data_IF_284531682447
#
_entry.id   IF_284531682447
#
_cell.length_a   1.000
_cell.length_b   1.000
_cell.length_c   1.000
_cell.angle_alpha   90.00
_cell.angle_beta   90.00
_cell.angle_gamma   90.00
#
_symmetry.space_group_name_H-M   'P 1'
#
loop_
_entity.id
_entity.type
_entity.pdbx_description
1 polymer ?
#
# COMPACT_ATOMS: atom_id res chain seq x y z
N UNK A 1 -33.89 8.11 21.24
CA UNK A 1 -33.56 7.47 19.78
C UNK A 1 -33.87 8.49 18.45
N UNK A 2 -32.50 8.53 17.77
CA UNK A 2 -32.70 9.29 16.86
C UNK A 2 -33.16 8.30 15.42
N UNK A 3 -33.36 9.49 14.69
CA UNK A 3 -34.32 8.83 13.58
C UNK A 3 -33.31 7.36 12.79
N UNK A 4 -32.16 7.25 13.03
CA UNK A 4 -31.16 6.49 12.31
C UNK A 4 -31.57 5.06 13.38
N UNK A 5 -31.63 5.35 14.28
CA UNK A 5 -31.13 4.02 15.51
C UNK A 5 -32.72 3.48 15.36
N UNK A 6 -33.67 4.06 15.25
CA UNK A 6 -35.19 3.26 14.89
C UNK A 6 -35.35 2.82 13.81
N UNK A 7 -34.75 3.17 12.93
CA UNK A 7 -35.13 2.72 11.70
C UNK A 7 -34.52 1.60 10.99
N UNK A 8 -32.97 1.56 11.99
CA UNK A 8 -31.80 0.66 11.53
C UNK A 8 -32.58 -0.73 12.12
N UNK A 9 -33.09 0.03 13.45
CA UNK A 9 -33.39 -1.73 14.29
C UNK A 9 -34.87 -2.34 13.71
N UNK A 10 -35.81 -1.46 12.51
CA UNK A 10 -37.12 -2.17 11.89
C UNK A 10 -35.94 -2.63 10.73
N UNK A 11 -34.76 -2.59 10.07
CA UNK A 11 -34.00 -2.99 8.85
C UNK A 11 -33.91 -4.65 9.19
N UNK A 12 -33.36 -4.43 10.24
CA UNK A 12 -32.52 -5.54 11.00
C UNK A 12 -33.62 -6.62 11.12
N UNK A 13 -34.85 -6.17 12.07
CA UNK A 13 -36.05 -7.17 12.20
C UNK A 13 -36.39 -7.73 10.70
N UNK A 14 -36.40 -6.89 9.60
CA UNK A 14 -37.25 -7.41 8.14
C UNK A 14 -35.94 -8.06 7.60
N UNK A 15 -34.78 -8.53 7.76
CA UNK A 15 -33.42 -9.06 7.25
C UNK A 15 -33.42 -10.98 8.31
N UNK A 16 -33.61 -10.20 9.58
CA UNK A 16 -34.06 -11.59 10.56
C UNK A 16 -35.25 -12.42 9.90
N UNK A 17 -36.85 -11.40 9.46
CA UNK A 17 -38.01 -12.35 9.25
C UNK A 17 -37.40 -13.27 7.86
N UNK A 18 -36.71 -12.35 6.70
CA UNK A 18 -36.43 -13.10 6.00
C UNK A 18 -35.41 -14.05 5.85
N UNK A 19 -34.25 -14.15 6.39
CA UNK A 19 -33.25 -15.32 7.13
C UNK A 19 -34.52 -16.42 7.50
N UNK A 20 -35.04 -16.19 8.83
CA UNK A 20 -36.57 -17.06 8.69
C UNK A 20 -36.94 -17.90 7.88
N UNK A 21 -37.52 -17.03 6.73
CA UNK A 21 -38.03 -17.47 6.31
C UNK A 21 -37.53 -18.55 5.12
N UNK A 22 -36.34 -18.07 4.60
CA UNK A 22 -35.66 -18.80 4.06
C UNK A 22 -34.91 -20.43 4.71
N UNK A 23 -34.99 -20.47 5.91
CA UNK A 23 -34.94 -21.66 6.45
C UNK A 23 -36.07 -22.49 6.50
N UNK A 24 -37.49 -22.15 6.45
CA UNK A 24 -38.92 -22.75 6.62
C UNK A 24 -39.56 -22.76 4.89
N UNK A 25 -38.85 -21.94 3.99
CA UNK A 25 -38.95 -22.64 2.86
C UNK A 25 -38.36 -24.09 2.19
N UNK A 26 -36.96 -24.42 3.11
CA UNK A 26 -36.56 -25.42 2.79
C UNK A 26 -37.93 -26.75 3.29
N UNK A 27 -38.75 -26.69 4.13
CA UNK A 27 -39.56 -27.29 4.38
C UNK A 27 -40.93 -27.26 3.90
N UNK A 28 -41.80 -26.19 3.25
CA UNK A 28 -42.56 -25.83 2.57
C UNK A 28 -42.54 -25.19 1.37
N UNK A 29 -43.44 -25.62 0.45
CA UNK A 29 -43.50 -24.26 -0.71
C UNK A 29 -44.28 -23.63 -1.07
N UNK A 30 -44.14 -22.37 0.06
CA UNK A 30 -45.65 -22.11 -0.16
C UNK A 30 -45.40 -20.39 0.10
N UNK A 31 -43.90 -19.97 -0.03
CA UNK A 31 -43.59 -18.94 1.03
C UNK A 31 -42.41 -17.77 -0.65
N UNK A 32 -42.96 -17.68 -1.45
CA UNK A 32 -42.07 -16.65 -2.38
C UNK A 32 -42.95 -15.45 -2.65
N UNK A 33 -44.11 -15.04 -2.47
CA UNK A 33 -44.94 -13.87 -2.43
C UNK A 33 -44.37 -13.36 -1.13
N UNK A 34 -44.46 -13.48 -0.41
CA UNK A 34 -43.74 -13.43 0.89
C UNK A 34 -42.43 -13.22 0.88
N UNK A 35 -41.52 -13.66 0.72
CA UNK A 35 -40.17 -13.28 0.07
C UNK A 35 -39.88 -12.44 -0.93
N UNK A 36 -40.39 -11.82 -1.80
CA UNK A 36 -40.70 -10.73 -2.92
C UNK A 36 -40.54 -9.37 -1.94
N UNK A 37 -42.10 -9.43 -1.17
CA UNK A 37 -42.43 -8.58 -0.32
C UNK A 37 -41.57 -8.20 0.65
N UNK A 38 -40.90 -9.00 1.29
CA UNK A 38 -40.01 -8.41 2.30
C UNK A 38 -39.02 -8.22 1.88
N UNK A 39 -38.37 -8.59 0.25
CA UNK A 39 -37.30 -7.96 -0.33
C UNK A 39 -37.02 -6.28 -0.73
N UNK A 40 -38.77 -6.41 -1.05
CA UNK A 40 -38.83 -4.71 -1.64
C UNK A 40 -38.88 -3.60 -0.51
N UNK A 41 -39.50 -4.20 0.96
CA UNK A 41 -39.39 -3.92 1.71
C UNK A 41 -38.01 -3.44 2.61
N UNK A 42 -37.33 -4.44 2.34
CA UNK A 42 -36.16 -4.24 3.10
C UNK A 42 -35.28 -3.32 1.92
N UNK A 43 -35.57 -3.35 0.66
CA UNK A 43 -34.49 -2.41 -0.31
C UNK A 43 -35.51 -1.15 0.24
N UNK A 44 -36.62 -0.59 0.31
CA UNK A 44 -37.15 0.62 1.13
C UNK A 44 -36.41 0.97 2.10
N UNK A 45 -36.55 0.03 2.95
CA UNK A 45 -35.71 0.85 4.65
C UNK A 45 -34.01 0.74 4.76
N UNK A 46 -33.58 -0.17 3.44
CA UNK A 46 -32.42 0.19 3.58
C UNK A 46 -31.85 2.00 2.79
N UNK A 47 -32.54 2.17 2.46
CA UNK A 47 -32.27 3.61 1.90
C UNK A 47 -32.79 4.84 2.71
N UNK A 48 -33.97 4.17 3.62
CA UNK A 48 -34.66 5.01 4.66
C UNK A 48 -33.32 5.01 5.60
N UNK A 49 -32.35 4.04 6.01
CA UNK A 49 -31.69 3.86 7.06
C UNK A 49 -30.30 4.85 6.88
N UNK A 50 -30.02 4.31 5.34
CA UNK A 50 -28.95 5.74 4.75
C UNK A 50 -29.21 6.85 4.77
N UNK A 51 -30.20 7.27 4.40
CA UNK A 51 -30.96 8.49 4.18
C UNK A 51 -30.59 8.97 5.64
N UNK A 52 -30.94 8.17 6.83
CA UNK A 52 -31.31 8.89 8.19
C UNK A 52 -29.96 9.13 8.68
N UNK A 53 -28.79 8.34 8.22
CA UNK A 53 -26.97 8.12 8.60
C UNK A 53 -26.35 9.29 7.94
N UNK A 54 -26.92 9.83 6.98
CA UNK A 54 -26.43 11.18 6.19
C UNK A 54 -26.69 12.08 6.84
N UNK A 55 -27.69 12.57 7.60
CA UNK A 55 -28.67 13.10 7.87
C UNK A 55 -27.71 13.47 9.97
N UNK A 56 -27.81 12.26 10.07
CA UNK A 56 -27.32 12.12 11.92
C UNK A 56 -25.94 12.10 11.39
N UNK A 57 -25.33 12.36 10.21
CA UNK A 57 -23.79 12.35 10.27
C UNK A 57 -22.87 10.55 11.49
N UNK A 58 -24.14 9.79 11.25
CA UNK A 58 -23.87 8.30 11.78
C UNK A 58 -23.22 7.85 10.96
N UNK A 59 -21.80 7.00 10.90
CA UNK A 59 -21.20 6.23 10.63
C UNK A 59 -21.83 4.52 11.32
N UNK A 60 -21.79 3.87 9.89
CA UNK A 60 -22.07 2.68 9.94
C UNK A 60 -21.37 2.17 8.12
N UNK A 61 -21.66 0.29 8.47
CA UNK A 61 -20.71 -0.15 7.27
C UNK A 61 -21.35 0.31 5.84
N UNK A 62 -22.32 0.81 6.25
CA UNK A 62 -23.75 0.81 4.48
C UNK A 62 -23.57 2.86 4.68
N UNK A 63 -22.87 3.81 5.64
CA UNK A 63 -23.34 4.93 5.40
C UNK A 63 -23.15 5.80 4.30
N UNK A 64 -23.27 6.97 3.68
CA UNK A 64 -22.94 7.28 2.38
C UNK A 64 -21.43 7.64 2.59
N UNK A 65 -20.65 8.09 1.20
CA UNK A 65 -19.18 8.56 1.04
C UNK A 65 -18.85 9.54 2.17
N UNK A 66 -20.00 10.54 1.88
CA UNK A 66 -19.66 12.15 2.49
C UNK A 66 -19.48 11.49 4.39
N UNK A 67 -20.59 10.91 4.83
CA UNK A 67 -20.63 10.41 6.16
C UNK A 67 -18.64 9.89 6.52
N UNK A 68 -19.10 8.73 5.73
CA UNK A 68 -17.53 7.75 6.25
C UNK A 68 -16.07 8.47 6.21
N UNK A 69 -16.27 9.73 4.85
CA UNK A 69 -14.78 10.64 4.98
C UNK A 69 -15.06 11.31 5.97
N UNK A 70 -16.06 12.11 6.30
CA UNK A 70 -16.03 13.10 7.27
C UNK A 70 -15.67 12.28 8.88
N UNK A 71 -16.16 11.02 8.86
CA UNK A 71 -15.67 10.05 10.48
C UNK A 71 -14.29 9.40 10.21
N UNK A 72 -13.55 9.41 9.18
CA UNK A 72 -12.41 8.91 8.83
C UNK A 72 -10.95 8.65 9.87
N UNK A 73 -11.00 10.46 10.41
CA UNK A 73 -10.30 10.67 11.15
C UNK A 73 -10.10 9.94 12.34
N UNK A 74 -11.81 10.46 12.68
CA UNK A 74 -11.87 10.08 14.36
C UNK A 74 -11.97 8.55 14.45
N UNK A 75 -12.18 7.78 13.32
CA UNK A 75 -12.07 6.23 13.33
C UNK A 75 -10.40 6.07 13.35
N UNK A 76 -9.63 6.55 12.59
CA UNK A 76 -8.10 6.25 12.31
C UNK A 76 -7.75 6.11 13.92
N UNK A 77 -7.84 7.76 14.94
CA UNK A 77 -7.69 8.13 15.72
C UNK A 77 -8.03 7.32 17.16
N UNK A 78 -9.30 6.39 16.78
CA UNK A 78 -9.73 5.40 17.98
C UNK A 78 -8.76 3.89 17.91
N UNK A 79 -8.58 3.62 16.33
CA UNK A 79 -7.85 2.72 16.14
C UNK A 79 -6.75 2.33 16.97
N UNK A 80 -6.08 3.46 16.45
CA UNK A 80 -4.41 3.82 17.50
C UNK A 80 -4.54 3.96 18.54
N UNK A 81 -5.71 4.32 19.51
CA UNK A 81 -5.72 4.81 21.16
C UNK A 81 -5.74 3.08 21.59
N UNK A 82 -6.54 2.67 21.39
CA UNK A 82 -7.22 1.10 21.48
C UNK A 82 -5.96 0.18 21.30
N UNK A 83 -4.99 0.08 20.63
CA UNK A 83 -3.69 -1.00 20.31
C UNK A 83 -2.16 0.08 21.11
N UNK A 84 -2.01 0.18 21.97
CA UNK A 84 -0.63 0.22 23.03
C UNK A 84 0.31 0.54 21.89
N UNK A 85 0.57 1.44 21.60
CA UNK A 85 1.83 2.01 20.52
C UNK A 85 2.60 1.66 19.96
N UNK A 86 2.20 0.22 19.32
CA UNK A 86 3.24 -0.40 18.83
C UNK A 86 2.53 -0.31 17.31
N UNK A 87 3.31 0.09 16.24
CA UNK A 87 3.95 -0.02 14.85
C UNK A 87 2.55 -0.11 14.07
N UNK A 88 1.24 0.37 14.16
CA UNK A 88 0.48 0.77 13.78
C UNK A 88 -0.18 1.79 12.72
N UNK A 89 0.42 1.62 11.12
CA UNK A 89 0.42 2.83 10.64
C UNK A 89 -1.03 2.72 9.69
N UNK A 90 -1.34 3.95 9.71
CA UNK A 90 -2.44 4.42 8.32
C UNK A 90 -2.54 3.46 7.46
N UNK A 91 -1.42 2.51 7.00
CA UNK A 91 -1.95 1.41 6.56
C UNK A 91 -2.57 0.31 6.74
N UNK A 92 -2.41 0.13 7.73
CA UNK A 92 -3.00 -1.45 8.32
C UNK A 92 -4.23 -0.85 8.35
N UNK A 93 -4.70 0.58 9.08
CA UNK A 93 -6.05 0.71 8.99
C UNK A 93 -6.60 0.88 6.88
N UNK A 94 -5.80 1.58 6.84
CA UNK A 94 -6.54 1.42 5.16
C UNK A 94 -6.60 -0.32 4.11
N UNK A 95 -5.51 -0.81 4.44
CA UNK A 95 -6.03 -2.26 4.54
C UNK A 95 -7.52 -3.03 4.97
N UNK A 96 -7.43 -3.06 6.58
CA UNK A 96 -8.65 -3.75 7.02
C UNK A 96 -9.93 -2.88 6.16
N UNK A 97 -9.73 -1.67 6.48
CA UNK A 97 -11.23 -0.96 5.53
C UNK A 97 -11.28 -1.88 4.36
N UNK A 98 -10.75 -1.89 3.42
CA UNK A 98 -10.51 -2.10 1.67
C UNK A 98 -11.23 -3.80 1.88
N UNK A 99 -10.46 -4.74 3.23
CA UNK A 99 -11.04 -5.86 3.13
C UNK A 99 -12.26 -5.87 3.89
N UNK A 100 -12.70 -5.04 4.63
CA UNK A 100 -14.23 -5.26 5.41
C UNK A 100 -15.02 -4.61 3.38
N UNK A 101 -14.96 -3.44 3.12
CA UNK A 101 -15.46 -2.68 2.09
C UNK A 101 -15.72 -3.98 0.65
N UNK A 102 -14.64 -5.07 0.83
CA UNK A 102 -14.74 -5.65 -0.84
C UNK A 102 -15.39 -6.93 -0.24
N UNK A 103 -15.58 -7.50 1.29
CA UNK A 103 -16.47 -8.21 1.67
C UNK A 103 -17.88 -7.92 1.47
N UNK A 104 -18.37 -6.41 1.80
CA UNK A 104 -19.35 -6.24 1.56
C UNK A 104 -19.79 -6.29 0.41
N UNK A 105 -18.89 -5.65 -0.60
CA UNK A 105 -18.97 -5.54 -1.73
C UNK A 105 -19.59 -6.49 -2.60
N UNK A 106 -18.91 -7.69 -2.45
CA UNK A 106 -19.03 -9.07 -3.27
C UNK A 106 -20.37 -9.79 -2.52
N UNK A 107 -21.22 -9.81 -1.42
CA UNK A 107 -22.20 -9.90 -0.56
C UNK A 107 -22.98 -8.94 -1.22
N UNK A 108 -22.87 -7.88 -1.66
CA UNK A 108 -24.30 -6.27 -1.57
C UNK A 108 -25.34 -7.71 -2.56
N UNK A 109 -25.32 -8.41 -3.57
CA UNK A 109 -26.20 -8.76 -3.94
C UNK A 109 -26.94 -9.76 -3.17
N UNK A 110 -27.03 -10.34 -2.13
CA UNK A 110 -27.70 -11.08 -1.04
C UNK A 110 -28.68 -10.20 0.03
N UNK A 111 -28.24 -8.28 0.28
CA UNK A 111 -28.68 -8.34 0.72
C UNK A 111 -30.20 -7.52 0.68
N UNK A 112 -30.55 -7.28 -0.77
CA UNK A 112 -31.53 -6.55 -1.19
C UNK A 112 -31.68 -5.51 -0.97
N UNK A 113 -30.37 -4.57 -0.68
CA UNK A 113 -30.36 -2.95 0.01
C UNK A 113 -29.96 -2.34 -1.70
N UNK A 114 -30.77 -0.87 -1.38
CA UNK A 114 -30.65 0.11 -2.53
C UNK A 114 -29.43 0.12 -3.41
N UNK A 115 -29.63 0.42 -4.33
CA UNK A 115 -28.01 0.89 -5.51
C UNK A 115 -27.39 1.37 -5.36
N UNK A 116 -27.76 2.80 -4.54
CA UNK A 116 -27.16 3.97 -3.68
C UNK A 116 -25.92 3.52 -2.74
N UNK A 117 -26.59 2.74 -2.30
CA UNK A 117 -25.81 2.46 -1.27
C UNK A 117 -24.58 1.19 -1.93
N UNK A 118 -24.59 0.41 -2.74
CA UNK A 118 -23.74 -0.10 -3.49
C UNK A 118 -23.18 0.88 -3.87
N UNK A 119 -23.05 2.10 -4.76
CA UNK A 119 -22.76 3.36 -5.17
C UNK A 119 -21.76 3.83 -4.33
N UNK A 120 -22.31 4.21 -3.02
CA UNK A 120 -21.27 4.54 -1.88
C UNK A 120 -20.43 3.60 -1.28
N UNK A 121 -20.29 2.80 -1.52
CA UNK A 121 -19.47 1.68 -1.05
C UNK A 121 -18.55 1.58 -2.10
N UNK A 122 -18.25 1.62 -3.12
CA UNK A 122 -17.94 1.57 -4.71
C UNK A 122 -16.80 3.01 -4.25
N UNK A 123 -17.43 4.19 -3.75
CA UNK A 123 -16.49 5.73 -3.60
C UNK A 123 -15.76 4.82 -2.20
N UNK A 124 -16.38 4.67 -1.40
CA UNK A 124 -15.04 3.82 -0.32
C UNK A 124 -14.00 3.52 -0.89
N UNK A 125 -14.47 2.61 -1.49
CA UNK A 125 -13.53 1.56 -1.53
C UNK A 125 -12.56 2.20 -3.06
N UNK A 126 -12.82 3.04 -4.14
CA UNK A 126 -12.14 3.94 -4.55
C UNK A 126 -11.17 5.08 -3.81
N UNK A 127 -11.86 5.66 -3.07
CA UNK A 127 -10.74 6.61 -1.92
C UNK A 127 -9.88 6.23 -1.04
N UNK A 128 -10.37 4.81 -1.08
CA UNK A 128 -9.17 4.06 -0.27
C UNK A 128 -8.25 3.75 -0.89
N UNK A 129 -8.47 2.96 -1.62
CA UNK A 129 -7.60 2.72 -3.08
C UNK A 129 -6.72 4.09 -3.20
N UNK A 130 -7.29 5.22 -3.61
CA UNK A 130 -6.56 6.16 -4.00
C UNK A 130 -5.45 6.81 -2.87
N UNK A 131 -5.81 6.60 -1.59
CA UNK A 131 -5.00 7.16 -0.12
C UNK A 131 -4.01 5.85 -0.04
N UNK A 132 -4.17 4.11 -0.37
CA UNK A 132 -2.86 3.58 -0.41
C UNK A 132 -2.17 3.54 -1.36
N UNK A 133 -2.43 4.01 -2.61
CA UNK A 133 -1.65 4.22 -4.08
C UNK A 133 -0.87 5.46 -3.72
N UNK A 134 -1.42 6.72 -3.49
CA UNK A 134 -0.33 7.72 -2.86
C UNK A 134 0.38 7.38 -1.81
N UNK A 135 0.41 6.74 -1.06
CA UNK A 135 1.36 6.13 -0.17
C UNK A 135 2.70 5.12 -0.03
N UNK A 136 1.64 4.12 -1.41
CA UNK A 136 3.02 3.11 -1.97
C UNK A 136 3.58 4.41 -3.23
N UNK A 137 3.20 5.72 -3.17
CA UNK A 137 3.99 6.36 -3.99
C UNK A 137 5.34 7.07 -3.53
N UNK A 138 4.60 7.62 -2.10
CA UNK A 138 5.76 8.07 -1.19
C UNK A 138 6.91 6.91 -1.34
N UNK A 139 7.53 6.92 -1.95
CA UNK A 139 8.94 5.92 -2.36
C UNK A 139 9.38 5.36 -1.03
N UNK A 140 8.97 4.41 -0.97
CA UNK A 140 9.65 3.31 0.41
C UNK A 140 11.30 3.83 -0.27
N UNK A 141 11.67 4.05 0.89
CA UNK A 141 13.41 4.09 0.76
C UNK A 141 13.95 3.17 1.01
N UNK A 142 13.94 2.79 -0.54
CA UNK A 142 15.01 0.98 -0.14
C UNK A 142 16.20 0.96 0.62
N UNK A 143 16.66 0.85 1.61
CA UNK A 143 17.98 0.92 2.22
C UNK A 143 18.89 -0.24 1.74
N UNK A 144 20.29 0.95 1.08
CA UNK A 144 21.40 -0.54 0.69
C UNK A 144 22.50 0.01 1.22
N UNK A 145 22.57 0.44 2.55
CA UNK A 145 23.94 0.74 3.32
C UNK A 145 24.35 -0.55 3.71
N UNK A 146 23.78 -1.58 3.80
CA UNK A 146 24.44 -2.71 4.16
C UNK A 146 25.08 -3.61 3.11
N UNK A 147 24.78 -3.03 1.71
CA UNK A 147 25.82 -3.48 0.37
C UNK A 147 26.93 -3.68 0.29
N UNK A 148 28.01 -4.58 -0.04
CA UNK A 148 29.32 -5.10 0.63
C UNK A 148 30.35 -4.09 -0.54
N UNK A 149 31.68 -4.08 0.03
CA UNK A 149 32.50 -3.20 -0.87
C UNK A 149 32.35 -3.18 -2.53
N UNK A 150 32.14 -4.45 -3.18
CA UNK A 150 31.89 -4.34 -4.37
C UNK A 150 31.30 -4.06 -4.93
N UNK A 151 30.52 -4.01 -4.24
CA UNK A 151 28.73 -3.53 -4.87
C UNK A 151 28.74 -2.24 -4.53
N UNK A 152 29.15 -1.61 -3.53
CA UNK A 152 29.30 -0.09 -3.38
C UNK A 152 30.17 0.55 -4.35
N UNK A 153 31.64 -0.05 -5.24
CA UNK A 153 32.35 0.07 -6.18
C UNK A 153 31.49 0.34 -7.46
N UNK A 154 30.85 -1.14 -7.65
CA UNK A 154 29.74 -0.59 -8.97
C UNK A 154 28.84 0.05 -9.41
N UNK A 155 28.22 0.62 -7.92
CA UNK A 155 27.19 1.73 -7.84
C UNK A 155 27.93 2.95 -8.27
N UNK A 156 29.54 3.10 -7.73
CA UNK A 156 29.81 4.47 -8.07
C UNK A 156 30.24 4.53 -9.77
N UNK A 157 30.48 3.51 -10.06
CA UNK A 157 31.45 3.19 -11.34
C UNK A 157 30.42 3.73 -12.21
N UNK A 158 28.76 2.86 -12.21
CA UNK A 158 27.97 3.08 -13.09
C UNK A 158 26.91 4.28 -13.03
N UNK A 159 27.28 5.55 -11.29
CA UNK A 159 26.67 6.26 -11.65
C UNK A 159 27.71 7.82 -12.28
N UNK A 160 28.63 6.99 -12.82
CA UNK A 160 29.79 8.17 -13.48
C UNK A 160 30.73 8.64 -12.52
N UNK A 161 30.59 8.37 -11.16
CA UNK A 161 31.19 9.17 -9.96
C UNK A 161 32.96 8.77 -10.16
N UNK A 162 33.35 7.58 -10.70
CA UNK A 162 34.48 7.13 -10.55
C UNK A 162 35.11 7.74 -11.85
N UNK A 163 34.19 7.89 -13.19
CA UNK A 163 35.14 8.73 -13.72
C UNK A 163 35.08 10.26 -14.02
N UNK A 164 34.16 10.45 -13.00
CA UNK A 164 33.95 12.19 -12.90
C UNK A 164 35.33 12.62 -11.71
N UNK A 165 35.51 11.76 -10.89
CA UNK A 165 37.16 11.63 -9.74
C UNK A 165 37.89 11.52 -10.48
N UNK A 166 38.39 10.66 -11.56
CA UNK A 166 39.65 10.90 -12.02
C UNK A 166 39.41 12.01 -13.54
N UNK A 167 38.83 12.17 -13.86
CA UNK A 167 38.44 13.01 -15.04
C UNK A 167 38.74 14.73 -14.13
N UNK A 168 38.58 15.05 -13.05
CA UNK A 168 37.76 16.34 -12.54
C UNK A 168 39.59 16.50 -11.78
N UNK A 169 40.04 15.41 -11.36
CA UNK A 169 41.39 15.33 -9.76
C UNK A 169 42.54 14.64 -10.82
N UNK A 170 43.05 15.06 -12.01
CA UNK A 170 43.90 14.44 -12.61
C UNK A 170 45.34 14.27 -11.96
N UNK A 171 45.32 15.03 -11.29
CA UNK A 171 46.64 14.61 -10.10
C UNK A 171 46.53 14.32 -8.81
N UNK A 172 45.73 13.94 -8.11
CA UNK A 172 45.30 12.93 -7.38
C UNK A 172 45.97 11.47 -7.67
N UNK A 173 46.24 10.78 -6.84
CA UNK A 173 46.64 9.56 -6.47
C UNK A 173 45.92 8.37 -6.63
N UNK A 174 45.55 7.19 -6.92
CA UNK A 174 44.84 6.81 -7.08
C UNK A 174 44.40 6.03 -5.36
N UNK A 175 45.79 6.02 -4.72
CA UNK A 175 45.35 5.98 -3.18
C UNK A 175 44.76 7.35 -2.65
N UNK A 176 44.82 8.49 -2.58
CA UNK A 176 43.97 9.57 -2.57
C UNK A 176 42.44 9.51 -3.16
N UNK A 177 42.42 9.01 -4.06
CA UNK A 177 40.98 8.83 -4.40
C UNK A 177 40.07 7.76 -3.95
N UNK A 178 40.88 6.58 -3.74
CA UNK A 178 40.61 5.47 -2.76
C UNK A 178 40.33 5.99 -1.05
N UNK A 179 40.92 6.97 -0.70
CA UNK A 179 40.43 7.68 0.80
C UNK A 179 39.54 8.35 0.76
N UNK A 180 39.47 9.23 -0.57
CA UNK A 180 38.04 9.92 -0.72
C UNK A 180 36.67 9.02 -0.83
N UNK A 181 36.88 7.91 -1.32
CA UNK A 181 35.68 6.83 -1.99
C UNK A 181 35.59 6.85 -0.76
N UNK A 182 36.58 6.17 0.48
CA UNK A 182 36.81 5.28 1.61
C UNK A 182 35.74 6.49 2.46
N UNK A 183 35.99 7.90 2.81
CA UNK A 183 34.92 8.54 3.50
C UNK A 183 33.73 8.22 3.05
N UNK A 184 33.11 8.75 1.37
CA UNK A 184 32.03 8.31 0.87
C UNK A 184 31.24 7.14 1.60
N UNK A 185 32.40 5.85 1.29
CA UNK A 185 31.63 4.37 1.46
C UNK A 185 31.34 3.79 2.07
N UNK A 186 32.37 4.35 3.52
CA UNK A 186 32.57 3.76 5.29
C UNK A 186 32.90 1.93 5.06
N UNK A 187 34.20 2.19 3.78
CA UNK A 187 35.27 1.21 3.63
C UNK A 187 36.26 1.41 3.70
N UNK A 188 37.28 0.03 3.86
CA UNK A 188 38.98 0.96 4.24
C UNK A 188 38.97 1.28 2.57
N UNK A 189 39.91 2.19 2.97
CA UNK A 189 40.97 2.76 1.69
C UNK A 189 41.85 1.73 0.69
N UNK A 190 42.38 0.64 1.84
CA UNK A 190 43.28 -0.37 1.25
C UNK A 190 42.25 -1.22 -0.12
N UNK A 191 41.02 -1.50 0.87
CA UNK A 191 40.34 -2.24 0.28
C UNK A 191 39.47 -1.64 -1.25
N UNK A 192 38.59 -0.14 -1.08
CA UNK A 192 38.51 0.17 -2.23
C UNK A 192 39.80 0.54 -3.40
N UNK A 193 41.01 0.30 -2.78
CA UNK A 193 42.38 0.73 -3.82
C UNK A 193 42.18 -0.68 -4.68
N UNK A 194 42.01 -1.67 -4.06
CA UNK A 194 42.54 -3.16 -4.36
C UNK A 194 41.32 -3.46 -5.90
N UNK A 195 40.00 -2.88 -5.56
CA UNK A 195 38.59 -2.65 -6.46
C UNK A 195 39.27 -1.90 -7.46
N UNK A 196 39.72 -0.30 -7.11
CA UNK A 196 39.36 0.75 -8.43
C UNK A 196 40.79 0.63 -9.21
N UNK A 197 42.32 0.53 -8.73
CA UNK A 197 43.21 0.17 -9.65
C UNK A 197 43.03 -0.49 -11.10
N UNK A 198 42.49 -2.00 -10.54
CA UNK A 198 42.40 -2.51 -12.21
C UNK A 198 41.53 -1.72 -12.89
N UNK A 199 39.99 -1.41 -12.20
CA UNK A 199 39.39 -0.57 -13.76
C UNK A 199 40.00 0.65 -14.20
N UNK A 200 41.07 1.56 -13.14
CA UNK A 200 41.74 2.55 -13.82
C UNK A 200 42.55 2.14 -14.39
N UNK A 201 43.52 1.23 -14.46
CA UNK A 201 45.02 0.51 -15.04
C UNK A 201 44.44 0.34 -16.10
N UNK A 202 43.37 -0.52 -16.07
CA UNK A 202 42.97 -1.05 -17.27
C UNK A 202 43.64 -2.68 -17.33
N UNK A 203 43.98 -3.32 -18.30
CA UNK A 203 45.05 -4.17 -19.37
C UNK A 203 46.01 -4.53 -18.81
N UNK A 204 46.82 -3.59 -18.21
CA UNK A 204 48.30 -3.17 -17.18
C UNK A 204 48.32 -3.92 -15.60
N UNK A 205 47.01 -4.10 -15.39
CA UNK A 205 47.13 -4.59 -14.31
C UNK A 205 46.06 -6.25 -13.97
N UNK A 206 46.68 -7.17 -13.27
CA UNK A 206 45.57 -7.96 -12.36
C UNK A 206 44.28 -7.54 -12.35
N UNK A 207 43.18 -8.45 -13.16
CA UNK A 207 41.83 -8.02 -12.98
C UNK A 207 41.30 -8.91 -12.22
N UNK A 208 41.79 -9.57 -11.66
CA UNK A 208 40.96 -10.62 -10.64
C UNK A 208 40.26 -9.99 -9.60
N UNK A 209 40.72 -8.55 -8.88
CA UNK A 209 39.76 -7.86 -8.09
C UNK A 209 39.28 -6.89 -8.43
N UNK A 210 38.97 -6.71 -10.36
CA UNK A 210 37.56 -6.07 -10.95
C UNK A 210 36.50 -6.15 -10.56
N UNK A 211 35.68 -6.13 -9.54
CA UNK A 211 34.02 -5.93 -9.72
C UNK A 211 33.40 -5.90 -10.92
N UNK A 212 33.89 -5.13 -11.92
CA UNK A 212 33.17 -4.79 -13.22
C UNK A 212 33.21 -5.98 -14.13
N UNK A 213 34.03 -7.14 -13.67
CA UNK A 213 34.07 -8.87 -14.43
C UNK A 213 32.98 -9.81 -13.90
N UNK A 214 32.66 -9.14 -12.92
CA UNK A 214 31.64 -10.15 -12.46
C UNK A 214 29.96 -9.44 -12.59
N UNK A 215 29.65 -10.19 -14.05
CA UNK A 215 28.45 -9.99 -14.67
C UNK A 215 27.02 -10.21 -13.59
N UNK A 216 26.94 -10.97 -12.80
CA UNK A 216 26.01 -11.51 -11.63
C UNK A 216 25.85 -10.01 -10.83
N UNK A 217 26.99 -9.53 -10.36
CA UNK A 217 27.31 -8.67 -9.64
C UNK A 217 26.57 -7.06 -10.40
N UNK A 218 27.08 -6.69 -11.46
CA UNK A 218 27.01 -6.03 -12.33
C UNK A 218 25.35 -5.56 -13.15
N UNK A 219 25.12 -7.02 -13.03
CA UNK A 219 23.26 -6.94 -13.62
C UNK A 219 22.34 -6.76 -11.99
N UNK A 220 23.13 -7.43 -10.90
CA UNK A 220 22.35 -6.71 -10.00
C UNK A 220 22.29 -5.29 -9.00
N UNK A 221 23.00 -4.83 -9.48
CA UNK A 221 23.39 -3.28 -9.36
C UNK A 221 22.36 -2.17 -10.52
N UNK A 222 22.41 -2.55 -11.67
CA UNK A 222 21.60 -2.27 -12.70
C UNK A 222 20.24 -2.55 -12.33
N UNK A 223 19.72 -3.50 -11.94
CA UNK A 223 18.42 -3.71 -11.60
C UNK A 223 17.77 -2.89 -10.58
N UNK A 224 18.73 -2.72 -9.31
CA UNK A 224 18.64 -1.91 -8.19
C UNK A 224 18.54 -0.30 -8.88
N UNK A 225 19.62 -0.23 -9.92
CA UNK A 225 19.35 1.40 -10.56
C UNK A 225 17.93 1.65 -10.94
N UNK A 226 17.57 0.70 -11.71
CA UNK A 226 16.30 0.66 -12.65
C UNK A 226 14.93 0.81 -11.64
N UNK A 227 15.46 0.10 -10.43
CA UNK A 227 14.22 0.16 -9.20
C UNK A 227 14.06 1.84 -9.21
N UNK A 228 15.23 2.43 -8.99
CA UNK A 228 15.44 3.66 -8.55
C UNK A 228 15.09 4.95 -9.50
N UNK A 229 14.88 4.08 -10.59
CA UNK A 229 14.30 5.06 -12.30
C UNK A 229 15.74 6.22 -12.62
N UNK A 230 16.65 5.13 -12.18
CA UNK A 230 18.05 5.75 -12.40
C UNK A 230 18.53 4.72 -13.48
N UNK A 231 18.46 4.71 -14.96
CA UNK A 231 19.04 4.56 -16.19
C UNK A 231 20.21 5.24 -17.53
N UNK A 232 20.83 4.51 -17.95
CA UNK A 232 21.33 5.33 -19.06
C UNK A 232 19.98 5.12 -20.09
N UNK A 233 19.83 6.33 -20.94
CA UNK A 233 19.12 6.81 -21.70
C UNK A 233 19.32 6.21 -23.00
#
# INVERSE_FOLDING_TARGET
MGNFEKTLKQLKGLEQDLENLDFKSTQENNFEDFKKILKEEIHSKSLEVFNASDVDNIFWEYCSFSVYKNKYSERLEKLLDDNDKNNMFEETFIEKEINTLNHLILNFTNTNYSSEIKNALDKKLKFLLSKSVIKKNAESIEDYSDTNAKEKIVFLNDLGILEFLWKKYPKLSNNKIAEVLSAITSVKASTIQSYTNPIYAGKNVSQEKNPLTDEELVLKVKMKLTRMKISDK
#
